data_IF_960582607703
#
_entry.id   IF_960582607703
#
_cell.length_a   1.000
_cell.length_b   1.000
_cell.length_c   1.000
_cell.angle_alpha   90.00
_cell.angle_beta   90.00
_cell.angle_gamma   90.00
#
_symmetry.space_group_name_H-M   'P 1'
#
loop_
_entity.id
_entity.type
_entity.pdbx_description
1 polymer ?
#
# COMPACT_ATOMS: atom_id res chain seq x y z
N UNK A 1 15.85 12.30 -1.97
CA UNK A 1 15.99 11.40 -2.79
C UNK A 1 14.96 10.10 -2.31
N UNK A 2 14.08 9.92 -3.21
CA UNK A 2 12.79 8.73 -3.26
C UNK A 2 13.11 7.36 -3.42
N UNK A 3 13.83 6.93 -2.59
CA UNK A 3 14.34 5.50 -2.56
C UNK A 3 13.48 4.99 -1.40
N UNK A 4 12.86 3.59 -1.55
CA UNK A 4 12.26 2.87 -0.31
C UNK A 4 13.08 1.15 -0.51
N UNK A 5 12.93 1.01 1.30
CA UNK A 5 13.88 -0.16 1.16
C UNK A 5 12.97 -1.34 1.92
N UNK A 6 12.62 -1.75 1.84
CA UNK A 6 11.57 -2.91 2.21
C UNK A 6 11.40 -4.11 2.29
N UNK A 7 11.39 -5.07 3.65
CA UNK A 7 11.10 -6.19 3.37
C UNK A 7 10.10 -6.70 3.39
N UNK A 8 9.32 -8.05 2.96
CA UNK A 8 8.12 -8.53 3.46
C UNK A 8 8.10 -10.11 3.73
N UNK A 9 7.20 -10.35 4.42
CA UNK A 9 7.08 -11.13 5.32
C UNK A 9 5.90 -11.88 5.37
N UNK A 10 5.75 -13.44 5.46
CA UNK A 10 4.43 -13.96 6.02
C UNK A 10 4.04 -14.47 7.23
N UNK A 11 2.81 -14.27 7.61
CA UNK A 11 2.43 -13.74 9.07
C UNK A 11 2.30 -15.35 9.51
N UNK A 12 2.56 -16.15 10.23
CA UNK A 12 2.44 -17.90 11.06
C UNK A 12 1.63 -17.78 11.92
N UNK A 13 0.92 -16.79 12.82
CA UNK A 13 0.22 -17.01 13.74
C UNK A 13 -0.48 -15.37 13.68
N UNK A 14 -1.27 -15.63 15.14
CA UNK A 14 -2.22 -14.39 15.61
C UNK A 14 -1.31 -13.38 16.29
N UNK A 15 -0.51 -13.74 16.95
CA UNK A 15 0.01 -13.11 18.43
C UNK A 15 0.55 -11.84 17.78
N UNK A 16 0.64 -11.40 16.90
CA UNK A 16 0.96 -9.99 16.42
C UNK A 16 -0.21 -8.85 16.90
N UNK A 17 -1.61 -9.43 16.91
CA UNK A 17 -2.74 -8.83 17.17
C UNK A 17 -2.59 -8.17 18.78
N UNK A 18 -1.61 -8.07 19.66
CA UNK A 18 -1.46 -7.64 20.40
C UNK A 18 -0.62 -6.63 20.78
N UNK A 19 0.06 -6.07 19.65
CA UNK A 19 1.01 -5.44 19.37
C UNK A 19 0.53 -4.46 18.38
N UNK A 20 -1.27 -4.62 18.13
CA UNK A 20 -1.40 -3.18 17.42
C UNK A 20 -1.74 -1.87 17.95
N UNK A 21 -1.24 -0.60 17.11
CA UNK A 21 -1.14 0.70 17.95
C UNK A 21 -2.44 1.47 17.08
N UNK A 22 -3.06 1.00 15.73
CA UNK A 22 -3.18 1.77 14.46
C UNK A 22 -3.74 0.73 13.55
N UNK A 23 -5.16 1.02 13.48
CA UNK A 23 -5.43 0.51 12.09
C UNK A 23 -6.28 1.33 10.97
N UNK A 24 -5.92 1.43 10.32
CA UNK A 24 -6.31 2.27 8.67
C UNK A 24 -6.75 1.27 7.51
N UNK A 25 -7.99 1.89 7.05
CA UNK A 25 -8.92 1.07 5.70
C UNK A 25 -8.06 1.93 4.74
N UNK A 26 -7.32 0.86 3.24
CA UNK A 26 -6.59 1.14 2.29
C UNK A 26 -7.76 1.02 1.44
N UNK A 27 -7.93 1.42 0.54
CA UNK A 27 -8.24 0.79 -1.13
C UNK A 27 -7.45 1.61 -2.22
N UNK A 28 -6.77 0.46 -2.86
CA UNK A 28 -6.33 0.78 -4.16
C UNK A 28 -6.22 0.13 -5.28
N UNK A 29 -5.76 0.51 -6.20
CA UNK A 29 -6.08 0.47 -7.49
C UNK A 29 -4.63 0.73 -7.95
N UNK A 30 -4.30 -0.20 -9.57
CA UNK A 30 -3.13 -0.17 -10.13
C UNK A 30 -3.81 0.14 -11.65
N UNK A 31 -2.79 1.22 -12.06
CA UNK A 31 -2.97 1.68 -13.38
C UNK A 31 -1.71 0.79 -14.35
N UNK A 32 -0.83 0.52 -13.50
CA UNK A 32 0.54 -0.22 -14.02
C UNK A 32 1.05 -0.97 -13.21
N UNK A 33 1.43 -2.08 -13.77
CA UNK A 33 2.20 -3.32 -12.95
C UNK A 33 3.53 -3.40 -13.25
N UNK A 34 3.76 -2.76 -14.71
CA UNK A 34 4.83 -3.80 -15.82
C UNK A 34 5.50 -2.56 -16.52
N UNK A 35 5.00 -1.40 -17.08
CA UNK A 35 5.18 -0.58 -18.23
C UNK A 35 6.65 -0.39 -17.63
N UNK A 36 7.90 -0.56 -18.63
CA UNK A 36 9.18 -0.62 -18.15
C UNK A 36 9.50 -0.48 -16.89
N UNK A 37 8.93 -1.51 -16.46
CA UNK A 37 9.11 -1.91 -14.53
C UNK A 37 8.30 -0.78 -14.25
N UNK A 38 7.83 0.02 -14.02
CA UNK A 38 7.11 0.57 -13.00
C UNK A 38 5.95 0.22 -12.92
N UNK A 39 5.61 0.40 -11.71
CA UNK A 39 4.09 0.19 -11.13
C UNK A 39 3.79 1.65 -10.52
N UNK A 40 2.30 1.79 -10.71
CA UNK A 40 1.62 3.05 -10.93
C UNK A 40 0.48 2.63 -10.29
N UNK A 41 0.34 3.39 -8.63
CA UNK A 41 -0.89 2.81 -7.85
C UNK A 41 -1.23 4.26 -7.08
N UNK A 42 -2.82 4.25 -7.18
CA UNK A 42 -3.41 5.19 -6.59
C UNK A 42 -4.08 4.55 -5.32
N UNK A 43 -4.10 5.49 -4.84
CA UNK A 43 -4.65 4.77 -2.96
C UNK A 43 -5.30 5.83 -2.09
N UNK A 44 -6.65 5.40 -1.51
CA UNK A 44 -7.15 6.11 -0.76
C UNK A 44 -6.92 5.44 0.90
N UNK A 45 -6.52 6.56 1.80
CA UNK A 45 -6.05 6.45 2.67
C UNK A 45 -6.94 7.69 3.73
N UNK A 46 -8.61 6.74 4.65
CA UNK A 46 -9.40 8.14 4.84
C UNK A 46 -9.49 8.69 3.78
N UNK A 47 -10.06 10.26 3.86
CA UNK A 47 -10.24 11.27 2.86
C UNK A 47 -9.03 11.53 2.05
N UNK A 48 -8.07 11.02 1.97
CA UNK A 48 -6.98 11.40 1.39
C UNK A 48 -6.58 10.59 0.25
N UNK A 49 -5.92 11.21 -1.32
CA UNK A 49 -5.71 9.71 -2.06
C UNK A 49 -4.17 10.39 -2.02
N UNK A 50 -3.51 9.09 -2.84
CA UNK A 50 -1.85 9.20 -3.26
C UNK A 50 -2.01 8.87 -4.62
N UNK A 51 -1.27 8.98 -5.08
CA UNK A 51 -0.36 8.54 -6.46
C UNK A 51 1.04 8.07 -6.23
N UNK A 52 1.40 6.77 -6.53
CA UNK A 52 2.63 6.27 -6.46
C UNK A 52 2.93 5.87 -7.54
N UNK A 53 4.38 6.37 -7.79
CA UNK A 53 5.24 5.47 -8.96
C UNK A 53 6.71 4.91 -8.48
N UNK A 54 6.28 3.27 -8.66
CA UNK A 54 7.37 2.44 -7.78
C UNK A 54 8.14 1.81 -8.58
N UNK A 55 9.43 1.88 -8.46
CA UNK A 55 10.39 0.66 -9.59
C UNK A 55 11.42 0.13 -8.80
N UNK A 56 11.98 -1.23 -9.58
CA UNK A 56 12.13 -2.19 -8.68
C UNK A 56 14.14 -1.59 -9.10
N UNK A 57 15.03 -1.92 -8.10
CA UNK A 57 16.43 -1.28 -8.52
C UNK A 57 17.10 -2.52 -8.15
N UNK A 58 17.08 -2.74 -7.12
CA UNK A 58 18.06 -4.26 -6.85
C UNK A 58 17.85 -4.14 -5.52
N UNK A 59 17.38 -5.94 -4.88
CA UNK A 59 17.25 -6.40 -3.82
C UNK A 59 16.12 -6.09 -3.20
N UNK A 60 16.43 -5.30 -2.20
CA UNK A 60 14.76 -4.14 -1.45
C UNK A 60 14.47 -3.38 -1.76
N UNK A 61 15.84 -2.70 -2.26
CA UNK A 61 15.50 -1.12 -2.87
C UNK A 61 15.11 -0.89 -3.88
N UNK A 62 13.82 -0.03 -3.93
CA UNK A 62 13.10 0.34 -4.97
C UNK A 62 13.21 2.09 -5.27
N UNK A 63 12.79 2.92 -6.37
CA UNK A 63 12.22 4.00 -6.26
C UNK A 63 10.66 3.96 -6.36
N UNK A 64 10.67 4.92 -4.91
CA UNK A 64 9.18 5.07 -4.91
C UNK A 64 9.20 7.37 -4.69
N UNK A 65 8.03 7.50 -5.49
CA UNK A 65 7.48 8.46 -5.79
C UNK A 65 6.12 8.58 -5.38
N UNK A 66 5.83 9.30 -4.63
CA UNK A 66 4.31 9.23 -3.73
C UNK A 66 4.16 10.88 -3.83
N UNK A 67 3.00 11.18 -3.95
CA UNK A 67 2.16 12.56 -4.06
C UNK A 67 0.85 12.28 -3.76
N UNK A 68 0.60 13.31 -3.37
CA UNK A 68 -0.89 13.60 -2.72
C UNK A 68 -1.90 14.22 -3.74
N UNK A 69 -2.50 13.71 -4.26
CA UNK A 69 -4.12 14.26 -5.29
C UNK A 69 -5.75 14.50 -4.87
N UNK A 70 -6.31 15.46 -5.05
CA UNK A 70 -7.45 15.46 -4.67
C UNK A 70 -8.04 14.18 -4.50
N UNK A 71 -9.00 13.86 -3.75
CA UNK A 71 -9.61 12.83 -3.16
C UNK A 71 -10.77 12.40 -4.52
N UNK A 72 -11.11 13.43 -4.89
CA UNK A 72 -12.08 13.65 -6.55
C UNK A 72 -10.71 12.95 -7.68
N UNK A 73 -10.05 13.36 -7.95
CA UNK A 73 -9.56 12.97 -8.88
C UNK A 73 -8.71 11.09 -8.42
N UNK A 74 -9.00 10.88 -7.41
CA UNK A 74 -8.56 9.77 -7.30
C UNK A 74 -9.91 8.74 -7.42
N UNK A 75 -10.67 9.24 -6.82
CA UNK A 75 -12.35 8.69 -6.94
C UNK A 75 -12.28 8.21 -8.74
N UNK A 76 -12.29 9.28 -9.52
CA UNK A 76 -12.47 9.18 -11.03
C UNK A 76 -11.15 7.79 -11.40
N UNK A 77 -10.20 8.33 -11.07
CA UNK A 77 -9.15 7.06 -11.39
C UNK A 77 -9.73 5.73 -10.91
N UNK A 78 -9.97 5.82 -9.79
CA UNK A 78 -10.58 4.24 -9.00
C UNK A 78 -11.54 3.93 -9.68
N UNK A 79 -12.68 4.68 -10.30
CA UNK A 79 -14.03 4.01 -10.74
C UNK A 79 -13.79 3.75 -12.45
N UNK A 80 -12.46 3.92 -12.93
CA UNK A 80 -12.40 3.74 -14.44
C UNK A 80 -11.27 2.10 -14.12
N UNK A 81 -10.72 1.43 -13.25
CA UNK A 81 -10.56 0.69 -13.21
C UNK A 81 -11.07 -0.56 -13.39
N UNK A 82 -10.53 -1.68 -13.70
CA UNK A 82 -11.11 -2.81 -13.89
C UNK A 82 -11.26 -3.63 -12.05
N UNK A 83 -10.51 -3.42 -11.66
CA UNK A 83 -10.41 -4.52 -10.05
C UNK A 83 -9.43 -3.29 -9.20
N UNK A 84 -9.81 -2.83 -7.93
CA UNK A 84 -9.24 -2.43 -6.75
C UNK A 84 -9.14 -3.41 -5.60
N UNK A 85 -8.20 -3.42 -4.65
CA UNK A 85 -7.98 -3.89 -3.41
C UNK A 85 -8.45 -3.29 -1.96
N UNK A 86 -9.20 -3.60 -1.51
CA UNK A 86 -9.47 -3.07 -0.31
C UNK A 86 -8.61 -3.88 0.87
N UNK A 87 -7.84 -3.24 1.71
CA UNK A 87 -7.39 -4.17 3.00
C UNK A 87 -7.38 -3.22 4.21
N UNK A 88 -7.06 -3.73 5.60
CA UNK A 88 -6.46 -3.04 6.56
C UNK A 88 -5.35 -3.49 6.86
N UNK A 89 -4.73 -1.75 7.40
CA UNK A 89 -3.12 -2.10 7.76
C UNK A 89 -2.94 -1.49 8.77
N UNK A 90 -2.65 -2.53 9.71
CA UNK A 90 -2.19 -2.36 11.16
C UNK A 90 -0.84 -2.31 11.54
N UNK A 91 -0.93 -1.34 12.30
CA UNK A 91 0.63 -0.60 12.99
C UNK A 91 0.99 -1.37 13.67
N UNK A 92 1.91 -1.74 14.65
CA UNK A 92 2.64 -2.04 15.28
C UNK A 92 3.92 -1.84 15.57
N UNK A 93 4.17 -1.81 17.13
CA UNK A 93 5.95 -1.48 17.47
C UNK A 93 6.26 -3.05 18.06
N UNK A 94 7.04 -3.56 18.16
CA UNK A 94 8.02 -4.52 18.71
C UNK A 94 9.22 -4.44 18.57
N UNK A 95 10.11 -4.37 20.01
CA UNK A 95 11.03 -4.31 20.61
C UNK A 95 11.70 -2.98 19.78
N UNK A 96 11.00 -1.64 20.34
CA UNK A 96 11.56 -0.45 19.56
C UNK A 96 11.33 -0.52 17.62
N UNK A 97 11.06 -2.00 17.12
CA UNK A 97 10.56 -1.71 15.66
C UNK A 97 9.59 -1.46 15.20
N UNK A 98 9.26 -0.63 14.23
CA UNK A 98 7.87 -0.94 13.46
C UNK A 98 7.43 -1.71 12.43
N UNK A 99 6.49 -2.38 12.32
CA UNK A 99 6.04 -3.21 11.38
C UNK A 99 4.46 -2.50 10.95
N UNK A 100 4.33 -3.23 9.86
CA UNK A 100 3.02 -2.86 9.16
C UNK A 100 2.25 -4.43 8.70
N UNK A 101 1.12 -4.80 9.31
CA UNK A 101 0.16 -6.23 8.78
C UNK A 101 -0.80 -5.80 7.97
N UNK A 102 -0.95 -6.14 6.42
CA UNK A 102 -2.02 -5.85 6.00
C UNK A 102 -3.03 -6.82 5.76
N UNK A 103 -4.08 -6.89 5.84
CA UNK A 103 -5.16 -7.74 5.49
C UNK A 103 -6.14 -7.80 4.64
N UNK A 104 -5.76 -8.42 3.50
CA UNK A 104 -6.84 -8.25 2.35
C UNK A 104 -8.33 -8.42 2.61
N UNK A 105 -9.16 -8.12 1.71
CA UNK A 105 -10.08 -8.59 1.82
C UNK A 105 -10.17 -9.52 0.71
N UNK A 106 -11.06 -10.72 0.81
CA UNK A 106 -11.12 -11.78 -0.61
C UNK A 106 -13.09 -11.65 -0.78
N UNK A 107 -13.36 -10.30 -0.74
CA UNK A 107 -14.80 -10.00 -1.09
C UNK A 107 -14.90 -9.77 -2.55
N UNK A 108 -13.35 -9.06 -2.87
CA UNK A 108 -13.61 -8.33 -4.19
C UNK A 108 -13.32 -9.44 -5.29
N UNK A 109 -13.06 -10.72 -4.89
CA UNK A 109 -12.93 -11.59 -6.49
C UNK A 109 -14.05 -11.51 -7.31
#
# INVERSE_FOLDING_TARGET
MALEIERKFLIRNNNWKEFINKKIYIEQGYLSKSLDGWIIRVRHIGKNSKIALKKHIKGFTNFEFEYSIPRSDGETIMSNLSSTIKKERFYLEVEKKSWTIDSLSLIHI
#
